data_IF_095480170331
#
_entry.id   IF_095480170331
#
_cell.length_a   1.000
_cell.length_b   1.000
_cell.length_c   1.000
_cell.angle_alpha   90.00
_cell.angle_beta   90.00
_cell.angle_gamma   90.00
#
_symmetry.space_group_name_H-M   'P 1'
#
loop_
_entity.id
_entity.type
_entity.pdbx_description
1 polymer ?
#
# COMPACT_ATOMS: atom_id res chain seq x y z
N UNK A 1 -16.90 28.68 -43.74
CA UNK A 1 -15.94 27.13 -43.86
C UNK A 1 -16.24 26.56 -42.37
N UNK A 2 -16.60 25.01 -42.48
CA UNK A 2 -16.85 24.32 -41.78
C UNK A 2 -15.76 23.06 -41.78
N UNK A 3 -15.12 23.02 -40.65
CA UNK A 3 -13.34 22.24 -40.58
C UNK A 3 -13.77 20.59 -40.02
N UNK A 4 -13.29 19.80 -41.16
CA UNK A 4 -14.11 18.50 -40.91
C UNK A 4 -12.98 17.72 -40.86
N UNK A 5 -13.34 17.05 -39.48
CA UNK A 5 -12.07 16.41 -38.37
C UNK A 5 -12.23 15.19 -39.15
N UNK A 6 -11.34 14.18 -39.72
CA UNK A 6 -11.57 12.68 -40.01
C UNK A 6 -10.63 12.28 -39.08
N UNK A 7 -11.12 11.06 -38.34
CA UNK A 7 -10.46 10.09 -37.42
C UNK A 7 -9.55 9.42 -38.57
N UNK A 8 -8.57 9.23 -38.49
CA UNK A 8 -7.96 7.94 -38.81
C UNK A 8 -7.96 7.11 -37.72
N UNK A 9 -8.22 5.72 -38.17
CA UNK A 9 -8.12 3.95 -37.56
C UNK A 9 -6.80 3.37 -38.08
N UNK A 10 -5.75 3.78 -36.64
CA UNK A 10 -4.86 3.26 -36.83
C UNK A 10 -5.22 1.72 -36.14
N UNK A 11 -4.90 0.98 -37.12
CA UNK A 11 -4.77 -0.55 -36.63
C UNK A 11 -3.80 -0.98 -35.82
N UNK A 12 -4.04 -1.97 -35.72
CA UNK A 12 -3.31 -2.87 -34.65
C UNK A 12 -1.82 -3.29 -34.94
N UNK A 13 -0.83 -2.69 -34.51
CA UNK A 13 0.38 -3.08 -35.07
C UNK A 13 0.47 -4.35 -33.75
N UNK A 14 1.13 -5.45 -34.96
CA UNK A 14 1.63 -7.03 -34.21
C UNK A 14 3.08 -6.23 -33.37
N UNK A 15 2.99 -6.97 -32.18
CA UNK A 15 4.11 -6.90 -30.86
C UNK A 15 5.16 -7.88 -31.54
N UNK A 16 6.06 -7.59 -32.32
CA UNK A 16 7.33 -8.32 -32.46
C UNK A 16 7.78 -8.17 -31.25
N UNK A 17 8.06 -9.91 -31.20
CA UNK A 17 8.86 -10.39 -29.81
C UNK A 17 9.73 -10.50 -30.41
N UNK A 18 10.99 -9.91 -29.79
CA UNK A 18 12.54 -9.76 -29.36
C UNK A 18 12.44 -10.99 -29.11
N UNK A 19 13.49 -12.06 -29.70
CA UNK A 19 13.72 -13.06 -28.95
C UNK A 19 14.71 -12.90 -28.19
N UNK A 20 14.91 -13.13 -26.74
CA UNK A 20 16.35 -13.16 -25.78
C UNK A 20 15.86 -13.30 -24.06
N UNK A 21 14.61 -14.23 -24.20
CA UNK A 21 14.46 -14.30 -22.98
C UNK A 21 14.44 -16.19 -22.46
N UNK A 22 15.21 -16.27 -21.98
CA UNK A 22 15.57 -17.83 -21.40
C UNK A 22 13.36 -17.96 -21.25
N UNK A 23 13.43 -19.21 -21.94
CA UNK A 23 11.30 -19.69 -21.62
C UNK A 23 11.65 -19.84 -20.25
N UNK A 24 10.85 -19.32 -19.36
CA UNK A 24 10.61 -19.40 -17.88
C UNK A 24 9.46 -20.18 -17.54
N UNK A 25 9.85 -21.13 -16.91
CA UNK A 25 9.11 -22.26 -16.25
C UNK A 25 7.71 -21.84 -16.03
N UNK A 26 6.83 -22.62 -17.05
CA UNK A 26 5.66 -22.99 -17.66
C UNK A 26 4.72 -24.00 -16.45
N UNK A 27 5.52 -24.35 -15.53
CA UNK A 27 5.24 -25.00 -14.56
C UNK A 27 4.92 -24.85 -12.97
N UNK A 28 4.30 -24.40 -12.23
CA UNK A 28 4.14 -24.89 -10.44
C UNK A 28 3.40 -25.47 -9.68
N UNK A 29 4.48 -26.62 -9.76
CA UNK A 29 3.55 -27.33 -8.02
C UNK A 29 3.43 -26.43 -7.05
N UNK A 30 2.44 -26.03 -6.55
CA UNK A 30 2.92 -25.73 -5.53
C UNK A 30 3.25 -26.62 -4.28
N UNK A 31 4.39 -26.42 -3.76
CA UNK A 31 5.14 -27.49 -2.71
C UNK A 31 4.29 -28.51 -1.88
N UNK A 32 3.72 -28.58 -1.80
CA UNK A 32 2.75 -29.70 -1.40
C UNK A 32 2.61 -30.65 -2.12
N UNK A 33 3.82 -31.56 -1.78
CA UNK A 33 3.53 -33.22 -2.18
C UNK A 33 2.19 -33.68 -1.20
N UNK A 34 1.99 -34.75 -1.87
CA UNK A 34 0.45 -35.35 -0.81
C UNK A 34 1.24 -37.13 -1.00
N UNK A 35 0.84 -37.65 0.36
CA UNK A 35 1.05 -39.28 0.19
C UNK A 35 -0.32 -39.79 0.69
N UNK A 36 -0.45 -41.05 -0.44
CA UNK A 36 -1.41 -41.62 -0.78
C UNK A 36 -1.43 -42.91 -0.11
N UNK A 37 -2.13 -43.70 0.48
CA UNK A 37 -1.29 -45.54 0.86
C UNK A 37 0.45 -45.62 0.59
N UNK A 38 1.32 -44.57 0.98
CA UNK A 38 2.47 -44.75 1.04
C UNK A 38 3.20 -44.38 -0.01
N UNK A 39 2.73 -44.26 -1.44
CA UNK A 39 2.72 -43.08 -2.16
C UNK A 39 3.30 -41.54 -2.46
N UNK A 40 4.28 -40.85 -2.19
CA UNK A 40 4.15 -39.79 -2.22
C UNK A 40 4.19 -39.56 -3.50
N UNK A 41 3.37 -38.34 -4.08
CA UNK A 41 3.12 -37.72 -5.49
C UNK A 41 2.63 -36.12 -5.55
N UNK A 42 2.30 -35.70 -6.38
CA UNK A 42 1.55 -34.56 -6.44
C UNK A 42 -0.07 -34.37 -6.63
N UNK A 43 -0.66 -33.34 -5.97
CA UNK A 43 -2.27 -33.42 -5.85
C UNK A 43 -2.52 -33.04 -7.15
N UNK A 44 -1.88 -31.84 -8.07
CA UNK A 44 -1.98 -31.43 -9.18
C UNK A 44 -0.98 -31.03 -10.07
N UNK A 45 -1.36 -30.89 -11.47
CA UNK A 45 -0.48 -30.49 -12.22
C UNK A 45 -1.12 -29.29 -12.96
N UNK A 46 -0.18 -28.09 -12.85
CA UNK A 46 -0.74 -27.22 -13.36
C UNK A 46 0.09 -26.51 -14.50
N UNK A 47 0.45 -25.83 -15.59
CA UNK A 47 0.60 -25.31 -16.60
C UNK A 47 -0.29 -23.94 -16.73
N UNK A 48 1.14 -23.22 -16.65
CA UNK A 48 0.91 -21.40 -16.46
C UNK A 48 1.60 -21.03 -18.08
N UNK A 49 1.04 -19.49 -18.09
CA UNK A 49 1.81 -19.01 -19.45
C UNK A 49 2.26 -19.85 -20.62
N UNK A 50 1.43 -20.80 -20.70
CA UNK A 50 1.05 -22.26 -22.21
C UNK A 50 0.64 -20.41 -23.47
N UNK A 51 0.61 -21.13 -24.48
CA UNK A 51 0.30 -20.55 -25.65
C UNK A 51 -0.09 -21.64 -27.08
N UNK A 52 -1.39 -21.28 -26.99
CA UNK A 52 -1.87 -22.44 -28.07
C UNK A 52 -1.22 -22.60 -29.26
N UNK A 53 -1.28 -23.78 -29.44
CA UNK A 53 -0.81 -25.26 -30.47
C UNK A 53 0.67 -25.26 -30.11
N UNK A 54 1.01 -25.06 -29.30
CA UNK A 54 2.37 -25.92 -28.65
C UNK A 54 2.09 -26.61 -27.33
N UNK A 55 2.88 -27.58 -27.27
CA UNK A 55 2.81 -28.69 -26.76
C UNK A 55 3.98 -28.93 -25.24
N UNK A 56 3.29 -29.47 -24.19
CA UNK A 56 4.44 -29.20 -22.80
C UNK A 56 3.97 -30.39 -21.99
N UNK A 57 5.24 -30.98 -22.12
CA UNK A 57 5.40 -31.90 -21.18
C UNK A 57 5.68 -31.96 -19.68
N UNK A 58 5.24 -32.59 -18.80
CA UNK A 58 5.80 -32.22 -17.05
C UNK A 58 5.80 -33.95 -16.82
N UNK A 59 6.25 -34.18 -15.71
CA UNK A 59 6.61 -35.74 -15.44
C UNK A 59 6.10 -35.67 -13.74
N UNK A 60 5.22 -36.22 -13.97
CA UNK A 60 4.11 -36.98 -12.89
C UNK A 60 5.53 -37.38 -11.69
N UNK A 61 5.81 -37.97 -10.61
CA UNK A 61 6.46 -38.70 -10.20
C UNK A 61 5.98 -39.08 -9.03
N UNK A 62 6.07 -41.03 -8.51
CA UNK A 62 5.21 -41.55 -8.01
C UNK A 62 6.01 -42.67 -6.83
N UNK A 63 6.50 -41.88 -5.80
CA UNK A 63 7.60 -42.68 -5.27
C UNK A 63 7.31 -43.57 -3.76
N UNK A 64 7.23 -44.78 -3.93
CA UNK A 64 7.11 -45.82 -2.63
C UNK A 64 7.72 -45.74 -1.52
N UNK A 65 6.89 -44.94 -0.93
CA UNK A 65 7.74 -44.92 0.47
C UNK A 65 7.33 -45.85 1.65
N UNK A 66 6.42 -46.64 1.31
CA UNK A 66 6.00 -47.50 2.15
C UNK A 66 6.85 -48.75 2.53
N UNK A 67 6.86 -49.93 3.50
CA UNK A 67 8.18 -51.05 2.96
C UNK A 67 7.24 -51.98 2.82
N UNK A 68 6.49 -51.63 1.74
CA UNK A 68 5.83 -53.24 1.14
C UNK A 68 5.92 -52.75 -0.78
N UNK A 69 5.64 -53.57 -1.70
CA UNK A 69 5.31 -53.26 -2.56
C UNK A 69 3.93 -53.17 -2.90
N UNK A 70 3.67 -51.97 -3.67
CA UNK A 70 2.72 -51.20 -4.19
C UNK A 70 2.01 -51.76 -5.48
N UNK A 71 0.93 -52.12 -5.82
CA UNK A 71 0.17 -52.39 -7.05
C UNK A 71 -0.10 -50.92 -7.80
N UNK A 72 0.32 -50.67 -8.34
CA UNK A 72 -0.50 -49.23 -9.43
C UNK A 72 -0.62 -49.31 -10.40
N UNK A 73 -1.51 -48.32 -11.38
CA UNK A 73 -2.11 -48.19 -12.26
C UNK A 73 -3.09 -46.71 -12.32
N UNK A 74 -3.43 -46.70 -13.79
CA UNK A 74 -3.86 -45.32 -13.79
C UNK A 74 -4.43 -45.61 -15.26
N UNK A 75 -5.21 -44.57 -15.74
CA UNK A 75 -6.20 -44.26 -16.71
C UNK A 75 -5.62 -43.11 -17.58
N UNK A 76 -6.10 -43.33 -18.90
CA UNK A 76 -5.88 -42.11 -19.48
C UNK A 76 -6.82 -40.97 -18.80
N UNK A 77 -6.18 -39.68 -19.18
CA UNK A 77 -7.10 -38.40 -19.02
C UNK A 77 -8.22 -38.43 -20.17
N UNK A 78 -9.44 -37.55 -19.21
CA UNK A 78 -10.71 -37.95 -19.89
C UNK A 78 -11.03 -36.88 -21.56
N UNK A 79 -9.86 -35.75 -21.45
CA UNK A 79 -9.97 -34.64 -22.48
C UNK A 79 -8.86 -34.65 -23.47
N UNK A 80 -9.00 -34.62 -24.50
CA UNK A 80 -7.62 -34.56 -25.51
C UNK A 80 -6.86 -34.08 -25.41
N UNK A 81 -6.67 -32.85 -24.49
CA UNK A 81 -5.89 -31.99 -24.51
C UNK A 81 -4.93 -32.32 -23.40
N UNK A 82 -5.18 -33.51 -22.62
CA UNK A 82 -3.90 -34.05 -21.44
C UNK A 82 -3.62 -35.31 -21.86
N UNK A 83 -2.40 -35.95 -22.07
CA UNK A 83 -2.31 -37.33 -22.97
C UNK A 83 -1.30 -37.58 -21.98
N UNK A 84 -0.67 -38.75 -21.97
CA UNK A 84 -0.53 -39.65 -21.60
C UNK A 84 0.05 -41.33 -21.82
N UNK A 85 1.39 -41.84 -21.69
CA UNK A 85 1.50 -43.16 -22.20
C UNK A 85 0.67 -44.07 -21.55
N UNK A 86 0.05 -45.28 -22.71
CA UNK A 86 -0.84 -45.92 -21.89
C UNK A 86 -0.97 -46.57 -20.83
N UNK A 87 -1.98 -46.62 -20.36
CA UNK A 87 -1.84 -47.54 -18.69
C UNK A 87 -1.61 -48.93 -19.01
N UNK A 88 -0.44 -49.13 -17.98
CA UNK A 88 0.01 -50.34 -17.38
C UNK A 88 -0.19 -50.57 -16.27
N UNK A 89 -0.31 -51.95 -15.54
CA UNK A 89 -0.04 -52.73 -13.95
C UNK A 89 1.19 -52.52 -13.81
N UNK A 90 1.53 -51.63 -12.89
CA UNK A 90 3.04 -51.87 -12.26
C UNK A 90 3.17 -51.67 -10.89
N UNK A 91 4.25 -52.67 -10.44
CA UNK A 91 4.45 -52.84 -9.07
C UNK A 91 5.40 -52.36 -8.54
N UNK A 92 5.44 -50.84 -8.02
CA UNK A 92 6.51 -50.12 -7.18
C UNK A 92 6.93 -50.57 -5.63
N UNK A 93 8.17 -51.52 -6.19
CA UNK A 93 8.71 -51.93 -5.01
C UNK A 93 8.98 -50.38 -4.03
N UNK A 94 9.78 -50.83 -2.46
CA UNK A 94 10.47 -50.04 -1.57
C UNK A 94 11.17 -48.84 -1.97
N UNK A 95 10.93 -47.32 -2.08
CA UNK A 95 12.02 -46.95 -2.66
C UNK A 95 11.94 -46.13 -4.31
N UNK A 96 11.33 -47.32 -4.91
CA UNK A 96 11.05 -47.17 -6.01
C UNK A 96 10.07 -45.84 -6.70
N UNK A 97 10.60 -45.10 -7.46
CA UNK A 97 9.72 -43.98 -7.93
C UNK A 97 9.38 -43.95 -9.41
N UNK A 98 8.26 -44.26 -9.57
CA UNK A 98 7.76 -44.03 -10.54
C UNK A 98 7.77 -42.73 -11.57
N UNK A 99 7.80 -42.39 -12.94
CA UNK A 99 8.08 -41.20 -13.61
C UNK A 99 6.74 -41.50 -14.63
N UNK A 100 5.45 -40.44 -14.75
CA UNK A 100 4.70 -40.40 -15.92
C UNK A 100 4.53 -38.83 -16.23
N UNK A 101 4.65 -39.04 -17.54
CA UNK A 101 4.57 -38.16 -18.36
C UNK A 101 3.21 -37.49 -19.06
N UNK A 102 2.98 -36.25 -18.82
CA UNK A 102 1.50 -35.84 -18.50
C UNK A 102 1.78 -34.84 -19.89
N UNK A 103 1.61 -35.20 -21.24
CA UNK A 103 1.57 -34.02 -22.19
C UNK A 103 0.30 -33.17 -22.40
N UNK A 104 0.50 -31.56 -22.34
CA UNK A 104 -0.56 -30.94 -22.78
C UNK A 104 -0.28 -29.93 -23.86
N UNK A 105 -1.45 -30.37 -24.50
CA UNK A 105 -1.32 -29.88 -25.78
C UNK A 105 -2.75 -28.56 -26.18
N UNK A 106 -2.76 -27.70 -25.51
CA UNK A 106 -3.93 -26.48 -25.86
C UNK A 106 -4.25 -25.97 -27.18
N UNK A 107 -5.50 -25.63 -27.68
CA UNK A 107 -5.60 -25.21 -28.92
C UNK A 107 -6.06 -23.93 -28.77
N UNK A 108 -6.84 -23.90 -28.12
CA UNK A 108 -7.50 -21.93 -27.94
C UNK A 108 -7.20 -21.64 -26.17
N UNK A 109 -6.99 -20.05 -26.06
CA UNK A 109 -6.74 -19.83 -25.24
C UNK A 109 -8.14 -19.21 -23.85
N UNK A 110 -8.29 -20.81 -23.32
CA UNK A 110 -9.27 -20.84 -22.25
C UNK A 110 -8.83 -21.35 -21.47
N UNK A 111 -9.73 -22.08 -20.51
CA UNK A 111 -9.23 -22.51 -18.99
C UNK A 111 -9.36 -24.13 -19.61
N UNK A 112 -8.52 -24.91 -19.27
CA UNK A 112 -8.69 -26.09 -19.27
C UNK A 112 -8.40 -27.41 -18.04
N UNK A 113 -9.53 -28.18 -18.11
CA UNK A 113 -9.52 -28.64 -16.62
C UNK A 113 -9.92 -29.99 -16.65
N UNK A 114 -8.91 -30.77 -16.48
CA UNK A 114 -9.54 -32.69 -16.35
C UNK A 114 -8.91 -33.44 -14.84
N UNK A 115 -8.97 -35.09 -15.12
CA UNK A 115 -8.54 -35.49 -13.80
C UNK A 115 -7.63 -36.51 -14.34
N UNK A 116 -6.53 -36.97 -13.69
CA UNK A 116 -5.32 -38.31 -13.52
C UNK A 116 -6.12 -38.76 -12.66
N UNK A 117 -6.82 -40.44 -12.74
CA UNK A 117 -7.44 -41.28 -11.96
C UNK A 117 -6.29 -42.41 -11.73
N UNK A 118 -5.70 -42.23 -10.45
CA UNK A 118 -4.17 -42.87 -10.10
C UNK A 118 -5.20 -44.10 -9.31
N UNK A 119 -4.46 -45.35 -9.19
CA UNK A 119 -4.89 -46.58 -8.48
C UNK A 119 -3.68 -46.93 -7.93
N UNK A 120 -3.68 -46.87 -6.73
CA UNK A 120 -3.22 -47.60 -5.46
C UNK A 120 -3.53 -48.05 -4.58
N UNK A 121 -3.20 -49.77 -5.07
CA UNK A 121 -3.44 -51.00 -4.25
C UNK A 121 -5.32 -51.24 -4.17
N UNK A 122 -5.77 -50.16 -5.71
CA UNK A 122 -7.21 -50.56 -6.01
C UNK A 122 -7.61 -49.04 -5.26
N UNK A 123 -7.11 -48.22 -4.70
CA UNK A 123 -7.73 -47.59 -4.01
C UNK A 123 -8.07 -45.72 -5.38
N UNK A 124 -8.78 -45.83 -5.78
CA UNK A 124 -8.45 -44.60 -6.60
C UNK A 124 -8.38 -42.95 -5.91
N UNK A 125 -7.38 -42.27 -6.82
CA UNK A 125 -6.85 -41.43 -6.15
C UNK A 125 -7.01 -40.00 -7.52
N UNK A 126 -7.39 -39.11 -7.30
CA UNK A 126 -7.46 -37.60 -8.50
C UNK A 126 -6.28 -36.69 -8.00
N UNK A 127 -5.53 -36.36 -9.34
CA UNK A 127 -4.70 -35.71 -9.46
C UNK A 127 -5.44 -34.79 -10.66
N UNK A 128 -5.31 -33.59 -10.03
CA UNK A 128 -6.12 -32.40 -11.25
C UNK A 128 -4.86 -32.07 -12.55
N UNK A 129 -5.33 -31.72 -13.66
CA UNK A 129 -4.95 -31.57 -14.50
C UNK A 129 -5.36 -30.03 -14.76
N UNK A 130 -4.35 -28.94 -15.23
CA UNK A 130 -5.41 -27.45 -15.39
C UNK A 130 -4.38 -26.92 -16.35
N UNK A 131 -4.78 -26.69 -17.61
CA UNK A 131 -4.25 -25.40 -18.35
C UNK A 131 -4.67 -23.74 -17.85
N UNK A 132 -4.13 -22.93 -17.16
CA UNK A 132 -4.19 -21.75 -16.09
C UNK A 132 -3.83 -20.31 -17.02
N UNK A 133 -5.07 -20.09 -17.03
CA UNK A 133 -5.13 -18.31 -17.70
C UNK A 133 -4.70 -17.44 -16.74
N UNK A 134 -3.32 -16.91 -17.28
CA UNK A 134 -2.55 -15.82 -16.50
C UNK A 134 -3.76 -14.67 -16.04
N UNK A 135 -3.39 -14.60 -14.39
CA UNK A 135 -4.84 -13.91 -13.96
C UNK A 135 -4.19 -12.61 -13.51
N UNK A 136 -5.05 -11.22 -13.33
CA UNK A 136 -4.30 -10.07 -12.87
C UNK A 136 -4.56 -10.39 -11.35
N UNK A 137 -3.74 -10.01 -10.43
CA UNK A 137 -3.74 -10.04 -8.86
C UNK A 137 -2.91 -8.60 -7.81
N UNK A 138 -3.65 -7.92 -7.33
CA UNK A 138 -2.86 -7.19 -6.72
C UNK A 138 -3.07 -7.35 -5.12
N UNK A 139 -1.56 -6.90 -4.07
CA UNK A 139 -2.29 -7.13 -2.79
C UNK A 139 -1.85 -5.87 -2.62
N UNK A 140 -2.24 -4.49 -1.72
CA UNK A 140 -2.38 -3.52 -0.79
C UNK A 140 -2.09 -3.71 0.31
N UNK A 141 -0.74 -3.23 0.91
CA UNK A 141 -0.45 -3.13 2.34
C UNK A 141 -0.40 -1.67 2.99
N UNK A 142 -0.77 -1.64 3.94
CA UNK A 142 -2.16 -1.98 4.61
C UNK A 142 -3.30 -1.96 4.13
N UNK A 143 -4.22 -2.66 4.72
CA UNK A 143 -5.53 -2.55 4.26
C UNK A 143 -6.01 -1.25 4.99
N UNK A 144 -6.07 -0.69 5.85
CA UNK A 144 -6.64 0.55 6.12
C UNK A 144 -5.45 1.70 6.50
N UNK A 145 -5.97 2.91 6.16
CA UNK A 145 -4.77 3.92 6.98
C UNK A 145 -5.46 4.75 7.77
N UNK A 146 -5.30 4.71 8.96
CA UNK A 146 -5.35 5.77 9.79
C UNK A 146 -4.51 7.02 10.34
N UNK A 147 -5.25 8.16 9.66
CA UNK A 147 -4.26 9.50 9.79
C UNK A 147 -4.18 9.90 11.19
N UNK A 148 -4.90 9.19 12.23
CA UNK A 148 -4.90 9.99 13.66
C UNK A 148 -5.40 11.47 13.74
N UNK A 149 -5.08 12.47 14.27
CA UNK A 149 -5.86 14.18 14.34
C UNK A 149 -4.71 14.54 13.56
N UNK A 150 -5.50 15.71 12.57
CA UNK A 150 -5.13 16.46 11.64
C UNK A 150 -5.07 18.13 12.23
N UNK A 151 -4.48 18.44 11.95
CA UNK A 151 -5.05 20.52 12.14
C UNK A 151 -5.73 20.30 10.48
N UNK A 152 -7.08 21.47 11.06
CA UNK A 152 -7.87 21.81 9.96
C UNK A 152 -7.11 22.76 9.37
N UNK A 153 -7.36 21.96 8.38
CA UNK A 153 -6.49 23.31 6.79
C UNK A 153 -4.79 22.57 6.65
N UNK A 154 -4.09 21.82 7.78
CA UNK A 154 -2.95 21.01 7.83
C UNK A 154 -2.67 19.93 6.81
N UNK A 155 -1.74 19.20 6.32
CA UNK A 155 -1.81 18.71 5.39
C UNK A 155 -0.76 17.13 5.54
N UNK A 156 -1.03 15.96 6.11
CA UNK A 156 -0.07 14.96 6.62
C UNK A 156 -0.77 13.73 5.40
N UNK A 157 0.35 13.36 5.23
CA UNK A 157 1.20 12.06 5.04
C UNK A 157 1.40 11.30 5.12
N UNK A 158 1.10 9.71 4.43
CA UNK A 158 1.48 8.35 5.11
C UNK A 158 1.68 7.65 3.92
N UNK A 159 2.73 6.76 3.26
CA UNK A 159 3.24 5.40 2.49
C UNK A 159 2.02 4.49 2.38
N UNK A 160 2.07 3.67 1.54
CA UNK A 160 1.56 1.96 1.16
C UNK A 160 2.02 1.93 0.64
N UNK A 161 1.87 0.51 -0.33
CA UNK A 161 2.83 -0.24 -0.80
C UNK A 161 1.51 -1.37 -1.16
N UNK A 162 1.69 -1.51 -3.17
CA UNK A 162 0.54 -2.44 -3.80
C UNK A 162 1.60 -3.13 -4.60
N UNK A 163 1.57 -4.58 -4.47
CA UNK A 163 2.65 -5.28 -5.05
C UNK A 163 1.44 -6.40 -6.17
N UNK A 164 2.00 -6.25 -7.33
CA UNK A 164 1.55 -7.29 -8.29
C UNK A 164 2.21 -8.81 -7.76
N UNK A 165 0.84 -9.90 -7.49
CA UNK A 165 0.81 -11.31 -7.47
C UNK A 165 0.63 -12.18 -8.28
N UNK A 166 -0.16 -11.09 -9.60
CA UNK A 166 -0.72 -11.98 -10.78
C UNK A 166 0.32 -12.13 -11.50
N UNK A 167 0.00 -12.53 -12.99
CA UNK A 167 0.74 -13.90 -13.77
C UNK A 167 0.92 -12.76 -15.04
N UNK A 168 0.25 -11.24 -14.76
CA UNK A 168 0.62 -10.22 -15.86
C UNK A 168 1.01 -8.59 -15.56
N UNK A 169 1.63 -8.16 -16.01
CA UNK A 169 1.79 -6.36 -15.60
C UNK A 169 0.37 -6.18 -15.59
N UNK A 170 0.58 -5.20 -14.77
CA UNK A 170 -0.87 -4.40 -14.50
C UNK A 170 -1.13 -2.65 -14.13
N UNK A 171 -2.06 -2.51 -15.33
CA UNK A 171 -1.97 -1.52 -15.00
C UNK A 171 -3.15 -0.55 -13.47
N UNK A 172 -2.84 0.12 -13.27
CA UNK A 172 -3.17 0.83 -11.50
C UNK A 172 -3.76 1.91 -12.14
N UNK A 173 -5.14 2.38 -11.53
CA UNK A 173 -5.58 3.87 -11.48
C UNK A 173 -6.17 3.99 -9.97
N UNK A 174 -6.26 4.85 -9.26
CA UNK A 174 -6.49 4.89 -8.30
C UNK A 174 -7.83 6.23 -8.10
N UNK A 175 -8.67 5.72 -7.45
CA UNK A 175 -9.89 6.61 -7.17
C UNK A 175 -10.43 7.03 -5.52
N UNK A 176 -9.96 8.06 -5.44
CA UNK A 176 -9.62 8.87 -4.33
C UNK A 176 -11.25 10.20 -3.88
N UNK A 177 -11.53 10.49 -2.88
CA UNK A 177 -11.96 11.45 -2.90
C UNK A 177 -11.70 12.48 -1.32
N UNK A 178 -11.70 13.95 -1.91
CA UNK A 178 -11.28 14.98 -1.00
C UNK A 178 -12.30 14.47 0.46
N UNK A 179 -11.48 14.29 1.83
CA UNK A 179 -10.03 14.93 1.54
C UNK A 179 -9.10 14.36 1.72
N UNK A 180 -8.62 12.98 0.82
CA UNK A 180 -7.72 12.30 1.03
C UNK A 180 -7.67 12.10 -0.60
N UNK A 181 -5.94 12.04 -1.05
CA UNK A 181 -5.63 12.20 -1.99
C UNK A 181 -4.62 10.77 -2.23
N UNK A 182 -4.86 10.25 -3.43
CA UNK A 182 -3.35 9.51 -3.81
C UNK A 182 -2.38 9.36 -4.79
N UNK A 183 -1.24 9.86 -4.79
CA UNK A 183 -0.09 9.95 -5.45
C UNK A 183 0.43 8.96 -5.67
N UNK A 184 1.30 8.72 -7.16
CA UNK A 184 0.21 8.63 -8.28
C UNK A 184 -0.43 8.27 -8.32
N UNK A 185 -1.45 8.80 -9.09
CA UNK A 185 -2.92 8.14 -9.44
C UNK A 185 -3.04 7.16 -10.21
N UNK A 186 -2.17 7.04 -11.13
CA UNK A 186 -1.74 5.74 -12.19
C UNK A 186 -0.43 5.75 -12.22
N UNK A 187 -0.55 3.85 -12.45
CA UNK A 187 1.15 3.65 -13.16
C UNK A 187 0.99 2.26 -13.62
N UNK A 188 2.01 1.36 -14.39
CA UNK A 188 1.80 0.53 -14.76
C UNK A 188 2.49 -0.67 -13.64
N UNK A 189 2.04 -1.47 -13.25
CA UNK A 189 2.97 -2.47 -12.04
C UNK A 189 3.37 -3.89 -13.15
N UNK A 190 5.01 -4.09 -12.77
CA UNK A 190 5.12 -5.11 -13.73
C UNK A 190 5.03 -6.66 -13.10
N UNK A 191 5.27 -7.50 -13.26
CA UNK A 191 5.01 -9.34 -12.55
C UNK A 191 5.67 -9.15 -11.38
N UNK A 192 5.52 -9.24 -9.62
CA UNK A 192 5.86 -9.65 -9.07
C UNK A 192 6.60 -7.75 -8.41
N UNK A 193 6.38 -7.14 -9.30
CA UNK A 193 6.73 -5.27 -8.64
C UNK A 193 5.78 -5.11 -7.54
N UNK A 194 6.41 -3.89 -6.81
CA UNK A 194 5.60 -3.49 -5.98
C UNK A 194 5.88 -1.75 -6.06
N UNK A 195 4.99 -1.06 -6.31
CA UNK A 195 5.02 0.33 -6.32
C UNK A 195 4.93 0.61 -4.66
N UNK A 196 5.39 2.18 -4.42
CA UNK A 196 5.11 2.83 -3.59
C UNK A 196 4.02 3.96 -3.55
N UNK A 197 2.91 4.08 -3.28
CA UNK A 197 1.73 5.31 -3.40
C UNK A 197 2.34 6.32 -1.79
N UNK A 198 2.04 7.49 -1.68
CA UNK A 198 1.65 8.60 -1.17
C UNK A 198 -0.28 8.83 -1.01
N UNK A 199 -0.57 8.35 0.31
CA UNK A 199 -1.82 8.80 0.70
C UNK A 199 -1.54 10.24 1.67
N UNK A 200 -2.15 10.97 1.13
CA UNK A 200 -2.19 12.72 2.11
C UNK A 200 -3.68 12.88 2.46
N UNK A 201 -3.90 13.55 3.43
CA UNK A 201 -5.15 13.90 4.25
C UNK A 201 -5.27 15.27 4.42
N UNK A 202 -6.08 15.89 4.16
CA UNK A 202 -6.38 17.91 4.52
C UNK A 202 -7.89 17.61 4.78
N UNK A 203 -8.04 18.00 5.97
CA UNK A 203 -9.44 18.22 6.70
C UNK A 203 -10.02 19.64 6.74
N UNK A 204 -10.62 20.18 6.03
CA UNK A 204 -11.02 21.44 5.89
C UNK A 204 -12.17 21.76 6.74
N UNK A 205 -12.76 20.64 7.65
CA UNK A 205 -13.29 20.93 9.58
C UNK A 205 -13.10 20.48 10.05
N UNK A 206 -13.44 20.26 11.41
CA UNK A 206 -12.98 19.80 12.84
C UNK A 206 -14.03 18.41 12.58
N UNK A 207 -14.15 17.44 11.67
CA UNK A 207 -14.18 16.33 11.86
C UNK A 207 -14.22 14.96 11.72
N UNK A 208 -14.73 13.69 11.85
CA UNK A 208 -14.08 13.07 11.42
C UNK A 208 -14.38 12.28 10.01
N UNK A 209 -13.69 12.18 9.77
CA UNK A 209 -13.74 11.46 8.58
C UNK A 209 -13.02 9.83 8.05
N UNK A 210 -14.24 9.52 7.44
CA UNK A 210 -14.24 7.62 6.87
C UNK A 210 -14.40 7.48 5.12
N UNK A 211 -13.39 6.96 4.54
CA UNK A 211 -13.91 6.74 3.25
C UNK A 211 -12.81 5.86 2.66
N UNK A 212 -13.39 5.49 1.31
CA UNK A 212 -12.80 4.27 0.74
C UNK A 212 -12.09 5.08 -0.16
N UNK A 213 -10.95 4.46 -0.94
CA UNK A 213 -10.26 5.09 -2.25
C UNK A 213 -10.37 3.36 -2.61
N UNK A 214 -10.64 3.06 -4.07
CA UNK A 214 -10.46 2.15 -4.96
C UNK A 214 -9.43 2.15 -5.95
N UNK A 215 -8.95 0.96 -5.70
CA UNK A 215 -8.00 1.04 -7.38
C UNK A 215 -8.69 -0.06 -8.18
N UNK A 216 -9.37 0.81 -9.28
CA UNK A 216 -9.02 -0.58 -10.44
C UNK A 216 -7.90 -1.05 -11.33
N UNK A 217 -8.27 -2.01 -11.74
CA UNK A 217 -6.41 -2.65 -12.04
C UNK A 217 -6.85 -3.46 -13.05
N UNK A 218 -5.97 -3.73 -13.80
CA UNK A 218 -6.23 -5.13 -15.31
C UNK A 218 -7.23 -4.81 -15.94
N UNK A 219 -8.24 -6.02 -15.75
CA UNK A 219 -8.82 -6.39 -16.58
C UNK A 219 -10.49 -5.48 -15.78
N UNK A 220 -10.39 -4.55 -15.43
CA UNK A 220 -11.48 -3.75 -14.53
C UNK A 220 -11.54 -3.98 -12.95
N UNK A 221 -10.71 -4.81 -12.57
CA UNK A 221 -10.67 -5.46 -11.18
C UNK A 221 -10.71 -4.36 -10.57
N UNK A 222 -11.66 -4.67 -8.87
CA UNK A 222 -11.28 -3.33 -8.23
C UNK A 222 -10.84 -4.45 -7.24
N UNK A 223 -9.70 -2.89 -6.07
CA UNK A 223 -9.83 -3.08 -4.75
C UNK A 223 -9.84 -2.30 -3.64
N UNK A 224 -9.65 -2.02 -2.69
CA UNK A 224 -10.10 -1.37 -1.67
C UNK A 224 -9.20 -0.80 -0.56
N UNK A 225 -8.85 0.13 -0.59
CA UNK A 225 -8.20 0.72 0.89
C UNK A 225 -9.12 1.89 1.20
N UNK A 226 -9.72 1.52 2.89
CA UNK A 226 -9.85 2.40 3.69
C UNK A 226 -9.07 3.09 4.52
N UNK A 227 -9.46 4.32 4.74
CA UNK A 227 -8.84 5.91 5.00
C UNK A 227 -9.74 6.56 5.98
N UNK A 228 -8.85 6.43 7.09
CA UNK A 228 -9.79 7.38 8.44
C UNK A 228 -8.55 8.66 8.57
N UNK A 229 -9.11 9.27 9.34
CA UNK A 229 -8.38 10.79 10.10
C UNK A 229 -9.59 11.28 10.64
N UNK A 230 -9.20 12.35 11.69
CA UNK A 230 -9.76 13.77 12.33
C UNK A 230 -9.25 14.47 12.47
N UNK A 231 -9.97 15.85 11.80
CA UNK A 231 -10.00 17.01 11.88
C UNK A 231 -10.06 17.59 13.10
N UNK A 232 -8.98 18.83 13.82
CA UNK A 232 -9.53 19.51 14.74
C UNK A 232 -8.75 20.71 14.86
N UNK A 233 -9.45 21.64 15.79
CA UNK A 233 -8.13 22.70 16.09
C UNK A 233 -6.89 22.78 16.90
N UNK A 234 -6.35 23.72 16.34
CA UNK A 234 -4.84 23.35 17.31
C UNK A 234 -5.75 24.58 19.05
N UNK A 235 -5.52 23.29 20.06
CA UNK A 235 -5.42 24.03 21.35
C UNK A 235 -4.17 24.38 21.72
N UNK A 236 -3.95 25.71 21.82
CA UNK A 236 -2.45 26.20 22.28
C UNK A 236 -3.14 27.64 23.69
N UNK A 237 -2.21 26.92 24.48
CA UNK A 237 -2.31 27.91 26.11
C UNK A 237 -1.25 28.71 26.26
N UNK A 238 -1.53 29.40 26.61
CA UNK A 238 -0.22 30.87 26.60
C UNK A 238 -0.44 31.52 28.04
N UNK A 239 1.08 31.25 29.08
CA UNK A 239 0.74 32.01 30.29
C UNK A 239 1.87 32.38 31.14
N UNK A 240 2.09 33.64 31.51
CA UNK A 240 2.77 34.40 32.29
C UNK A 240 4.19 33.36 32.93
N UNK A 241 4.84 33.82 33.69
CA UNK A 241 5.83 33.22 34.38
C UNK A 241 5.73 33.61 35.62
N UNK A 242 4.75 34.29 36.17
CA UNK A 242 3.89 34.69 37.78
C UNK A 242 1.97 34.08 37.26
N UNK A 243 1.78 33.39 36.26
CA UNK A 243 0.48 33.40 35.75
C UNK A 243 -0.38 34.19 35.73
N UNK A 244 -0.33 35.62 36.02
CA UNK A 244 -0.87 36.92 36.05
C UNK A 244 -1.75 36.26 34.96
N UNK A 245 -3.08 37.13 35.23
CA UNK A 245 -3.89 37.10 34.16
C UNK A 245 -4.85 38.38 34.72
N UNK A 246 -5.52 39.08 33.38
CA UNK A 246 -6.62 40.53 33.76
C UNK A 246 -7.65 39.78 33.84
N UNK A 247 -8.59 40.07 35.28
CA UNK A 247 -9.71 39.81 35.95
C UNK A 247 -10.70 39.92 34.93
N UNK A 248 -10.71 41.56 33.80
CA UNK A 248 -11.37 41.86 33.03
C UNK A 248 -11.95 41.44 32.05
N UNK A 249 -10.58 40.78 31.04
CA UNK A 249 -10.01 40.56 29.40
C UNK A 249 -9.86 39.32 29.52
N UNK A 250 -9.70 38.37 30.61
CA UNK A 250 -8.90 36.61 30.65
C UNK A 250 -7.65 36.95 29.96
N UNK A 251 -7.02 38.30 29.46
CA UNK A 251 -5.79 38.52 29.04
C UNK A 251 -4.42 37.58 29.75
N UNK A 252 -3.62 37.10 28.90
CA UNK A 252 -2.11 36.86 29.92
C UNK A 252 -1.88 38.51 30.23
N UNK A 253 -1.42 38.61 31.13
CA UNK A 253 -0.70 39.86 31.87
C UNK A 253 0.93 39.68 31.84
N UNK A 254 1.94 40.31 31.36
CA UNK A 254 2.99 39.57 31.85
C UNK A 254 3.56 41.29 32.35
N UNK A 255 4.05 41.42 33.72
CA UNK A 255 4.40 41.98 34.94
C UNK A 255 5.90 42.57 34.77
N UNK A 256 6.23 43.73 34.90
CA UNK A 256 7.38 44.05 34.13
C UNK A 256 7.82 44.51 35.68
N UNK A 257 6.66 45.21 36.72
CA UNK A 257 6.87 45.86 37.68
C UNK A 257 8.07 47.51 37.50
N UNK A 258 8.43 47.75 38.91
CA UNK A 258 9.29 49.14 38.68
C UNK A 258 10.74 48.57 38.78
N UNK A 259 11.36 49.52 37.36
CA UNK A 259 13.02 49.31 36.71
C UNK A 259 13.42 50.84 36.53
N UNK A 260 14.72 50.88 36.98
CA UNK A 260 15.52 51.91 36.93
C UNK A 260 15.23 52.62 35.44
N UNK A 261 15.45 54.29 35.01
CA UNK A 261 16.02 54.29 33.36
C UNK A 261 17.29 53.26 33.12
N UNK A 262 16.99 53.00 32.16
CA UNK A 262 17.85 52.48 30.89
C UNK A 262 18.40 51.23 31.49
N UNK A 263 17.36 50.59 32.73
CA UNK A 263 17.47 49.23 32.86
C UNK A 263 16.71 48.26 31.99
N UNK A 264 17.06 47.30 31.91
CA UNK A 264 16.44 45.82 31.38
C UNK A 264 16.10 44.37 31.77
N UNK A 265 14.91 44.34 31.85
CA UNK A 265 14.40 43.42 32.53
C UNK A 265 13.28 41.84 31.84
N UNK A 266 14.29 40.60 31.78
CA UNK A 266 13.93 40.04 31.24
C UNK A 266 12.15 38.64 32.11
N UNK A 267 11.36 39.07 31.10
CA UNK A 267 9.97 37.82 31.77
C UNK A 267 9.89 36.65 30.47
N UNK A 268 9.20 35.39 30.62
CA UNK A 268 9.16 34.52 29.87
C UNK A 268 7.33 34.28 29.88
N UNK A 269 7.30 34.20 28.19
CA UNK A 269 5.82 33.50 28.33
C UNK A 269 5.82 32.14 28.08
N UNK A 270 5.06 31.23 28.58
CA UNK A 270 4.87 29.84 28.42
C UNK A 270 3.86 29.64 27.40
N UNK A 271 4.09 29.05 26.51
CA UNK A 271 3.41 28.36 25.31
C UNK A 271 3.14 27.03 25.32
N UNK A 272 2.25 26.42 25.81
CA UNK A 272 1.65 25.01 26.09
C UNK A 272 0.66 24.83 24.54
N UNK A 273 1.52 23.39 24.08
CA UNK A 273 0.46 22.83 22.91
C UNK A 273 -0.25 21.75 23.58
N UNK A 274 -1.27 21.88 23.84
CA UNK A 274 -2.71 21.17 24.21
C UNK A 274 -3.14 19.65 23.33
N UNK A 275 -2.44 20.42 22.25
CA UNK A 275 -2.95 19.45 20.75
C UNK A 275 -2.39 17.82 20.66
N UNK A 276 -2.83 16.90 20.38
CA UNK A 276 -2.25 15.66 20.38
C UNK A 276 -1.43 15.92 18.31
N UNK A 277 -1.26 17.16 18.01
CA UNK A 277 -0.65 17.11 17.13
C UNK A 277 0.49 18.68 16.62
N UNK A 278 1.60 18.77 16.10
CA UNK A 278 2.43 20.00 16.25
C UNK A 278 1.41 21.49 16.03
N UNK A 279 1.57 22.67 16.59
CA UNK A 279 1.04 23.71 16.28
C UNK A 279 1.66 25.39 15.61
N UNK A 280 1.62 25.42 14.88
CA UNK A 280 2.79 26.37 14.35
C UNK A 280 1.81 27.76 15.40
N UNK A 281 2.62 28.39 16.00
CA UNK A 281 2.66 30.12 15.95
C UNK A 281 3.00 31.05 15.44
N UNK A 282 2.27 32.15 15.71
CA UNK A 282 2.79 33.42 15.59
C UNK A 282 2.38 34.33 16.16
N UNK A 283 3.39 35.98 16.71
CA UNK A 283 3.36 36.88 17.46
C UNK A 283 3.58 37.89 17.04
N UNK A 284 2.41 38.73 16.98
CA UNK A 284 2.47 40.22 15.91
C UNK A 284 1.71 41.09 16.70
N UNK A 285 1.93 42.24 16.70
CA UNK A 285 1.50 43.64 17.23
C UNK A 285 0.01 43.55 16.89
N UNK A 286 -1.18 44.32 17.90
CA UNK A 286 -2.27 44.60 17.51
C UNK A 286 -2.43 46.16 16.51
N UNK A 287 -3.20 45.58 15.08
CA UNK A 287 -3.15 46.92 14.17
C UNK A 287 -3.66 48.41 15.24
N UNK A 288 -2.88 49.19 14.86
CA UNK A 288 -3.15 50.45 15.63
C UNK A 288 -1.98 50.95 16.55
N UNK A 289 -1.30 50.04 17.13
CA UNK A 289 -0.32 49.96 18.10
C UNK A 289 0.86 50.28 17.44
N UNK A 290 1.59 51.42 17.27
CA UNK A 290 3.15 51.64 17.09
C UNK A 290 3.86 50.24 17.34
N UNK A 291 4.27 50.14 15.81
CA UNK A 291 4.78 48.50 15.85
C UNK A 291 5.88 48.32 16.86
N UNK A 292 5.45 47.54 17.82
CA UNK A 292 6.21 47.55 19.01
C UNK A 292 6.47 48.77 19.69
N UNK A 293 6.72 49.18 20.55
CA UNK A 293 7.35 50.27 21.90
C UNK A 293 8.30 49.79 21.68
N UNK A 294 9.17 50.89 21.46
CA UNK A 294 10.70 49.82 21.39
C UNK A 294 11.70 49.40 22.72
N UNK A 295 10.40 49.41 23.49
CA UNK A 295 11.07 48.63 24.90
C UNK A 295 10.54 47.22 24.96
N UNK A 296 9.72 46.75 23.91
CA UNK A 296 9.28 44.78 24.39
C UNK A 296 10.42 44.18 22.49
N UNK A 297 11.22 43.46 23.34
CA UNK A 297 11.39 42.48 22.32
C UNK A 297 11.26 41.03 22.87
N UNK A 298 10.73 40.22 21.52
CA UNK A 298 10.30 39.01 21.87
C UNK A 298 11.78 37.82 21.07
N UNK A 299 12.40 37.04 22.31
CA UNK A 299 13.63 35.95 22.00
C UNK A 299 12.82 35.39 20.35
N UNK A 300 11.81 35.10 20.41
CA UNK A 300 10.89 34.58 18.80
C UNK A 300 9.86 35.00 19.01
N UNK A 301 9.48 35.35 17.83
CA UNK A 301 7.84 35.83 17.29
C UNK A 301 6.94 35.05 15.96
N UNK A 302 7.83 33.90 15.81
CA UNK A 302 6.90 32.49 14.94
C UNK A 302 7.47 31.13 15.30
N UNK A 303 7.29 30.20 15.41
CA UNK A 303 7.61 28.51 15.46
C UNK A 303 6.64 27.73 15.37
N UNK A 304 7.11 26.80 16.03
CA UNK A 304 6.13 25.13 15.76
C UNK A 304 6.44 24.77 17.25
N UNK A 305 5.28 24.56 17.63
CA UNK A 305 5.33 23.64 19.10
C UNK A 305 5.09 22.07 18.69
N UNK A 306 5.56 21.47 19.10
CA UNK A 306 5.26 19.79 19.06
C UNK A 306 3.97 19.36 20.28
N UNK A 307 3.34 18.39 19.67
CA UNK A 307 2.27 17.85 20.14
C UNK A 307 2.63 17.61 21.80
N UNK A 308 1.82 18.00 22.74
CA UNK A 308 1.83 18.01 24.15
C UNK A 308 3.24 18.88 24.82
N UNK A 309 3.92 19.59 23.70
CA UNK A 309 5.35 20.05 24.36
C UNK A 309 4.67 21.63 24.83
N UNK A 310 5.73 22.31 25.47
CA UNK A 310 5.88 23.76 26.00
C UNK A 310 6.75 24.12 25.20
N UNK A 311 6.81 25.95 25.05
CA UNK A 311 7.83 26.56 24.50
C UNK A 311 7.98 27.70 25.82
N UNK A 312 9.07 28.46 26.00
CA UNK A 312 9.11 29.34 26.62
C UNK A 312 10.14 30.59 25.89
N UNK A 313 9.13 31.61 25.73
CA UNK A 313 9.25 33.07 24.90
C UNK A 313 9.90 34.08 25.66
N UNK A 314 11.18 34.10 25.82
CA UNK A 314 11.94 35.28 26.64
C UNK A 314 11.25 36.51 25.97
N UNK A 315 10.64 37.42 26.98
CA UNK A 315 10.36 38.80 26.78
C UNK A 315 11.50 39.81 27.47
N UNK A 316 12.03 40.60 26.82
CA UNK A 316 12.57 41.60 27.26
C UNK A 316 12.52 42.87 26.97
N UNK A 317 12.16 43.64 28.48
CA UNK A 317 11.81 44.91 28.35
C UNK A 317 12.98 45.63 28.71
N UNK A 318 12.93 46.76 27.87
CA UNK A 318 14.00 47.77 28.12
C UNK A 318 13.57 49.01 27.55
N UNK A 319 12.82 50.60 28.57
CA UNK A 319 12.18 51.51 28.34
C UNK A 319 13.33 52.50 28.21
N UNK A 320 13.01 52.99 26.65
CA UNK A 320 14.09 54.31 26.26
C UNK A 320 13.46 55.30 27.18
N UNK A 321 14.51 56.51 27.83
CA UNK A 321 14.26 57.81 28.23
C UNK A 321 13.47 58.67 26.82
N UNK A 322 12.47 59.52 27.26
CA UNK A 322 12.34 60.58 26.51
C UNK A 322 13.86 61.64 26.73
N UNK A 323 14.12 61.77 25.37
CA UNK A 323 14.58 62.93 25.18
C UNK A 323 13.38 64.59 25.44
N UNK A 324 13.66 64.74 26.80
CA UNK A 324 13.14 66.07 26.68
C UNK A 324 14.06 66.88 26.23
N UNK A 325 13.35 67.26 24.67
CA UNK A 325 14.33 68.92 24.03
C UNK A 325 13.61 69.68 25.04
N UNK A 326 14.82 70.63 25.91
CA UNK A 326 14.24 71.40 26.28
C UNK A 326 14.65 73.17 25.95
#
# INVERSE_FOLDING_TARGET
MPGLIRLKQTGLAPLEINNGVTQSLVYRNPNARITWDGVETYKQCIYRNWIPGEEYTEVLTFKNLSGKSISFTYEVPKTQYFQTIYPRRLTLSQGVTFSLPIQFSPLEKILYVDDLVVYINQTPHHIKLAGVLPQYRIAVEPKEIDFGYCAVQDIQTTTFKLRNTGDLETNIEWNSSEPFLIEPRECILPIGGIQTFTCSFQPQWALIYVGTATCIYGDQSVCELRLHGTGKFPHLIIRSDDGAMDENTGNVLVRFGDMPMNGSLKRELIFINQSAFRVPYRIESLPGVAKFDTAFRFGKTEGIIEAGKRQMIPIKFQPKACEQSY
#
